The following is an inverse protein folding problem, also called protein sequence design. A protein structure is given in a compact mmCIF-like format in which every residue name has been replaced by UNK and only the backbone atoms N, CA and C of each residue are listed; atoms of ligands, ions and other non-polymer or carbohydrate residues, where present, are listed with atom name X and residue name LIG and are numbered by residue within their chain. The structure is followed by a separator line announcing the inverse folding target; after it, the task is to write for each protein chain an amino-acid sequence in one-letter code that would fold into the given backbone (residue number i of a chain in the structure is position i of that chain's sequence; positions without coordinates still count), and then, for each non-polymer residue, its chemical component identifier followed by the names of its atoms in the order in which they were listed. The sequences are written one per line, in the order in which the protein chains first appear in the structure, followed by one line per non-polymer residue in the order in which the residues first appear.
data_IF_151825215195
#
_entry.id   IF_151825215195
#
_cell.length_a   1.000
_cell.length_b   1.000
_cell.length_c   1.000
_cell.angle_alpha   90.00
_cell.angle_beta   90.00
_cell.angle_gamma   90.00
#
_symmetry.space_group_name_H-M   'P 1'
#
loop_
_entity.id
_entity.type
_entity.pdbx_description
1 polymer ?
#
# COMPACT_ATOMS: atom_id res chain seq x y z
N UNK A 1 -19.46 -17.06 1.60
CA UNK A 1 -19.05 -17.63 3.04
C UNK A 1 -17.14 -16.97 3.03
N UNK A 2 -16.79 -15.94 3.73
CA UNK A 2 -16.64 -14.98 3.23
C UNK A 2 -15.36 -14.96 3.46
N UNK A 3 -14.10 -13.83 3.36
CA UNK A 3 -12.70 -13.36 3.38
C UNK A 3 -12.55 -12.92 4.66
N UNK A 4 -13.60 -12.63 5.56
CA UNK A 4 -13.41 -12.61 6.88
C UNK A 4 -12.62 -14.03 7.73
N UNK A 5 -13.32 -14.84 7.22
CA UNK A 5 -12.48 -16.58 7.46
C UNK A 5 -11.31 -16.45 7.17
N UNK A 6 -10.77 -16.08 6.18
CA UNK A 6 -9.16 -16.25 5.31
C UNK A 6 -8.51 -15.26 6.98
N UNK A 7 -9.06 -13.96 6.99
CA UNK A 7 -8.64 -13.29 7.76
C UNK A 7 -8.36 -13.72 9.15
N UNK A 8 -9.25 -14.14 9.82
CA UNK A 8 -9.72 -15.05 11.09
C UNK A 8 -8.56 -16.21 11.06
N UNK A 9 -8.13 -16.72 10.39
CA UNK A 9 -7.59 -18.09 10.30
C UNK A 9 -5.88 -17.25 10.05
N UNK A 10 -5.93 -15.99 9.94
CA UNK A 10 -4.70 -15.10 9.52
C UNK A 10 -4.07 -15.18 11.37
N UNK A 11 -5.00 -14.85 11.65
CA UNK A 11 -5.07 -14.38 13.11
C UNK A 11 -4.90 -15.19 14.07
N UNK A 12 -5.50 -16.65 13.77
CA UNK A 12 -5.24 -18.14 14.75
C UNK A 12 -4.16 -19.10 14.57
N UNK A 13 -3.07 -18.20 14.33
CA UNK A 13 -1.92 -18.94 14.36
C UNK A 13 -1.37 -20.41 14.60
N UNK A 14 -1.54 -20.42 13.00
CA UNK A 14 -1.14 -21.61 12.05
C UNK A 14 0.15 -20.95 11.58
N UNK A 15 1.27 -21.86 12.56
CA UNK A 15 2.87 -21.41 11.67
C UNK A 15 2.69 -22.08 10.72
N UNK A 16 2.98 -21.57 9.83
CA UNK A 16 4.05 -22.47 8.37
C UNK A 16 5.39 -21.36 8.38
N UNK A 17 6.22 -22.03 8.06
CA UNK A 17 7.96 -21.42 8.15
C UNK A 17 7.68 -20.22 6.84
N UNK A 18 6.90 -19.70 5.92
CA UNK A 18 7.04 -18.70 5.18
C UNK A 18 6.15 -17.56 5.90
N UNK A 19 6.18 -17.06 7.19
CA UNK A 19 5.38 -16.57 7.64
C UNK A 19 5.88 -15.07 7.83
N UNK A 20 7.06 -14.74 7.91
CA UNK A 20 8.00 -13.52 8.17
C UNK A 20 7.42 -12.35 6.81
N UNK A 21 7.64 -12.71 5.88
CA UNK A 21 7.23 -11.92 4.36
C UNK A 21 5.90 -12.07 4.04
N UNK A 22 5.18 -12.77 4.40
CA UNK A 22 3.31 -12.71 4.62
C UNK A 22 2.72 -12.28 5.65
N UNK A 23 3.74 -11.75 7.30
CA UNK A 23 3.41 -10.86 7.91
C UNK A 23 3.81 -9.36 7.64
N UNK A 24 5.38 -9.25 7.11
CA UNK A 24 5.47 -7.95 6.89
C UNK A 24 4.43 -7.33 5.46
N UNK A 25 4.27 -8.37 4.85
CA UNK A 25 2.90 -8.00 3.76
C UNK A 25 1.82 -7.67 4.03
N UNK A 26 1.24 -8.09 5.15
CA UNK A 26 0.02 -7.69 6.13
C UNK A 26 0.13 -6.61 6.78
N UNK A 27 0.88 -6.49 7.69
CA UNK A 27 1.50 -5.17 8.20
C UNK A 27 1.49 -3.64 7.41
N UNK A 28 2.24 -4.07 6.40
CA UNK A 28 2.56 -3.31 5.52
C UNK A 28 1.02 -2.38 4.64
N UNK A 29 0.16 -3.65 4.18
CA UNK A 29 -1.40 -3.45 3.56
C UNK A 29 -1.77 -2.52 4.93
N UNK A 30 -2.03 -2.75 6.25
CA UNK A 30 -2.75 -2.22 7.22
C UNK A 30 -2.03 -1.03 7.43
N UNK A 31 -0.83 -0.47 7.44
CA UNK A 31 -0.14 0.93 6.95
C UNK A 31 -0.34 1.71 6.09
N UNK A 32 -0.74 0.94 4.62
CA UNK A 32 -1.42 1.66 3.42
C UNK A 32 -2.91 1.96 3.70
N UNK A 33 -3.64 1.07 4.19
CA UNK A 33 -4.97 1.16 4.54
C UNK A 33 -5.08 2.54 5.61
N UNK A 34 -4.56 2.45 6.63
CA UNK A 34 -4.28 3.53 7.29
C UNK A 34 -3.53 4.93 7.26
N UNK A 35 -2.92 4.89 6.11
CA UNK A 35 -2.58 6.03 5.77
C UNK A 35 -3.39 6.58 4.47
N UNK A 36 -4.45 5.84 3.95
CA UNK A 36 -5.51 6.15 2.78
C UNK A 36 -4.84 5.83 1.48
N UNK A 37 -4.22 4.78 1.40
CA UNK A 37 -3.63 3.90 -0.01
C UNK A 37 -1.81 4.25 -0.18
N UNK A 38 -1.69 4.57 -1.05
CA UNK A 38 -0.44 5.00 -1.56
C UNK A 38 -0.59 5.99 -2.03
N UNK A 39 -1.80 6.87 -1.90
CA UNK A 39 -1.61 8.38 -2.36
C UNK A 39 -1.84 8.86 -1.03
N UNK A 40 -2.05 8.23 0.22
CA UNK A 40 -1.69 9.04 1.38
C UNK A 40 0.02 8.91 2.22
N UNK A 41 -0.08 7.66 1.93
CA UNK A 41 1.55 7.48 1.77
C UNK A 41 2.54 8.35 0.97
N UNK A 42 2.52 8.15 -0.05
CA UNK A 42 2.97 9.65 -1.14
C UNK A 42 2.59 11.15 -0.50
N UNK A 43 1.93 11.28 0.10
CA UNK A 43 1.57 12.57 0.63
C UNK A 43 2.83 12.60 1.86
N UNK A 44 2.49 11.76 2.37
CA UNK A 44 3.33 11.94 3.86
C UNK A 44 4.67 11.67 3.64
N UNK A 45 5.12 11.04 2.13
CA UNK A 45 6.49 10.78 2.39
C UNK A 45 7.23 12.55 1.25
N UNK A 46 6.15 13.21 0.54
CA UNK A 46 6.20 14.33 0.05
C UNK A 46 6.25 15.28 1.36
N UNK A 47 5.74 15.20 2.59
CA UNK A 47 5.43 16.39 3.25
C UNK A 47 6.70 16.03 4.27
N UNK A 48 7.44 15.02 4.13
CA UNK A 48 8.89 15.00 4.73
C UNK A 48 9.92 14.86 4.33
N UNK A 49 9.90 15.76 2.82
CA UNK A 49 11.03 15.56 1.40
C UNK A 49 11.30 14.61 1.33
N UNK A 50 10.90 13.43 1.56
CA UNK A 50 11.41 12.04 0.70
C UNK A 50 10.13 12.11 -0.58
N UNK A 51 9.74 13.05 -1.08
CA UNK A 51 8.76 13.03 -2.35
C UNK A 51 9.43 12.27 -3.40
N UNK A 52 10.31 12.75 -3.34
CA UNK A 52 11.45 12.45 -4.85
C UNK A 52 11.49 10.78 -4.91
N UNK A 53 12.37 10.47 -3.37
CA UNK A 53 12.28 8.60 -3.84
C UNK A 53 10.78 8.36 -3.57
N UNK A 54 9.85 8.36 -3.02
CA UNK A 54 8.82 7.82 -3.20
C UNK A 54 8.14 7.93 -5.05
N UNK A 55 8.77 8.68 -5.44
CA UNK A 55 7.95 8.75 -6.86
C UNK A 55 8.78 8.44 -8.13
N UNK A 56 9.92 7.79 -7.49
CA UNK A 56 10.81 7.26 -8.11
C UNK A 56 10.35 5.70 -7.93
N UNK A 57 9.92 5.43 -6.88
CA UNK A 57 9.24 3.80 -5.92
C UNK A 57 8.26 3.51 -7.17
N UNK A 58 7.33 4.92 -7.34
CA UNK A 58 6.08 4.18 -8.47
C UNK A 58 6.31 4.80 -9.93
N UNK A 59 7.51 4.90 -9.98
CA UNK A 59 7.61 5.23 -11.50
C UNK A 59 8.05 4.06 -12.16
N UNK A 60 8.41 3.49 -13.13
CA UNK A 60 9.33 2.36 -13.82
C UNK A 60 10.98 2.34 -13.49
N UNK A 61 11.34 3.32 -12.95
CA UNK A 61 12.56 3.42 -13.01
C UNK A 61 13.56 3.18 -11.84
N UNK A 62 14.40 3.18 -11.70
CA UNK A 62 15.53 2.54 -10.76
C UNK A 62 14.75 3.17 -9.36
N UNK A 63 14.78 2.46 -8.13
CA UNK A 63 13.98 2.39 -6.68
C UNK A 63 15.08 3.09 -5.92
N UNK A 64 15.02 4.44 -5.81
CA UNK A 64 16.08 5.22 -4.50
C UNK A 64 15.95 4.60 -3.70
N UNK A 65 17.10 4.62 -3.08
CA UNK A 65 17.38 3.59 -1.92
C UNK A 65 17.24 4.72 -0.49
N UNK A 66 16.32 4.47 0.54
CA UNK A 66 16.20 5.69 1.54
C UNK A 66 16.66 4.83 3.00
N UNK A 67 17.16 5.58 3.80
CA UNK A 67 17.71 5.54 5.04
C UNK A 67 16.63 5.20 5.85
N UNK A 68 16.76 4.45 7.27
CA UNK A 68 16.02 4.27 8.23
C UNK A 68 15.49 5.55 9.43
N UNK A 69 16.49 6.65 8.75
CA UNK A 69 16.63 8.15 9.71
C UNK A 69 14.95 8.62 8.56
N UNK A 70 15.50 8.78 7.18
CA UNK A 70 14.26 9.04 6.40
C UNK A 70 13.13 8.70 6.11
N UNK A 71 12.65 6.78 6.49
CA UNK A 71 11.50 6.01 6.80
C UNK A 71 10.85 6.94 8.20
N UNK A 72 11.83 6.94 8.93
CA UNK A 72 11.07 7.72 10.46
C UNK A 72 10.77 8.72 10.35
N UNK A 73 11.45 9.51 9.71
CA UNK A 73 11.23 10.93 9.49
C UNK A 73 9.38 11.26 8.41
N UNK A 74 9.53 10.20 7.67
CA UNK A 74 8.69 10.13 6.69
C UNK A 74 6.90 9.34 7.14
N UNK A 75 6.96 8.17 7.77
CA UNK A 75 6.33 7.66 8.40
C UNK A 75 5.90 8.17 9.51
N UNK A 76 6.63 9.20 10.37
CA UNK A 76 6.56 9.13 11.72
C UNK A 76 7.25 8.30 12.81
N UNK A 77 7.60 8.78 14.36
CA UNK A 77 8.27 7.91 14.75
C UNK A 77 7.16 6.69 15.45
N UNK A 78 6.10 7.24 15.72
CA UNK A 78 4.46 6.34 15.84
C UNK A 78 3.84 5.62 14.88
N UNK A 79 4.25 5.72 14.00
CA UNK A 79 3.92 4.36 12.96
C UNK A 79 5.15 3.77 13.09
N UNK A 80 6.45 4.10 13.04
CA UNK A 80 7.48 3.03 12.55
C UNK A 80 7.26 2.01 13.91
N UNK A 81 7.36 2.87 15.44
CA UNK A 81 7.15 2.01 16.63
C UNK A 81 6.03 1.22 16.77
N UNK A 82 4.34 1.46 16.21
CA UNK A 82 3.13 0.58 15.58
C UNK A 82 3.62 -0.69 15.13
N UNK A 83 4.26 -0.73 13.95
CA UNK A 83 5.27 -1.78 12.76
C UNK A 83 5.99 -2.24 14.13
N UNK A 84 6.77 -2.50 14.04
CA UNK A 84 8.14 -2.69 15.48
C UNK A 84 7.24 -3.53 16.37
N UNK A 85 6.59 -2.80 16.66
CA UNK A 85 5.83 -3.89 18.42
C UNK A 85 4.74 -5.10 17.23
N UNK A 86 4.42 -4.75 16.24
CA UNK A 86 3.86 -5.92 15.20
C UNK A 86 4.64 -6.96 14.68
N UNK A 87 5.91 -6.25 14.61
CA UNK A 87 6.56 -7.23 14.24
C UNK A 87 7.12 -8.32 15.14
N UNK A 88 7.17 -7.30 16.73
CA UNK A 88 7.94 -8.07 17.71
C UNK A 88 9.71 -7.36 17.73
N UNK A 89 9.75 -6.59 17.07
CA UNK A 89 11.34 -6.16 16.84
C UNK A 89 11.47 -4.59 17.56
N UNK A 90 12.54 -4.16 17.28
CA UNK A 90 12.77 -2.98 17.84
C UNK A 90 12.39 -1.62 16.41
N UNK A 91 12.10 -0.35 16.90
CA UNK A 91 11.90 0.86 16.09
C UNK A 91 12.91 0.73 15.27
N UNK A 92 14.29 0.90 15.16
CA UNK A 92 14.87 1.07 14.97
C UNK A 92 15.41 -0.40 13.68
N UNK A 93 15.34 -1.23 13.84
CA UNK A 93 15.15 -2.54 13.25
C UNK A 93 14.12 -2.11 12.43
N UNK A 94 12.57 -2.08 12.76
CA UNK A 94 11.44 -1.70 11.91
C UNK A 94 12.15 -1.19 10.52
N UNK A 95 12.26 0.18 11.20
CA UNK A 95 12.59 1.32 9.86
C UNK A 95 13.79 1.16 9.15
N UNK A 96 15.06 0.13 9.50
CA UNK A 96 15.68 -0.57 8.63
C UNK A 96 15.38 -1.58 7.75
N UNK A 97 14.51 -2.24 8.08
CA UNK A 97 13.72 -3.33 7.05
C UNK A 97 12.96 -2.43 6.19
N UNK A 98 12.02 -1.65 6.68
CA UNK A 98 10.87 -0.60 5.98
C UNK A 98 11.79 0.02 5.06
N UNK A 99 13.11 0.46 5.25
CA UNK A 99 14.07 1.41 4.04
C UNK A 99 14.29 0.13 2.67
N UNK A 100 14.45 -1.25 3.67
CA UNK A 100 14.57 -2.02 2.25
C UNK A 100 13.70 -2.78 1.74
N UNK A 101 12.25 -2.81 2.25
CA UNK A 101 11.00 -3.47 2.20
C UNK A 101 9.86 -2.59 0.76
N UNK A 102 10.07 -1.57 1.36
CA UNK A 102 8.83 -0.19 1.48
C UNK A 102 9.40 0.09 -0.20
N UNK A 103 10.41 0.27 -1.15
CA UNK A 103 10.76 0.69 -2.06
C UNK A 103 9.96 -0.62 -3.03
N UNK A 104 10.43 -2.01 -2.73
CA UNK A 104 9.94 -2.98 -3.15
C UNK A 104 8.43 -3.07 -3.58
N UNK A 105 7.80 -3.04 -2.14
CA UNK A 105 6.32 -2.87 -1.83
C UNK A 105 5.40 -2.05 -3.21
N UNK A 106 6.25 -1.10 -2.84
CA UNK A 106 5.56 0.32 -3.62
C UNK A 106 5.74 -0.06 -5.22
N UNK A 107 6.65 -0.25 -5.61
CA UNK A 107 6.91 -0.88 -7.12
C UNK A 107 6.25 -1.90 -7.48
N UNK A 108 5.85 -2.84 -6.67
CA UNK A 108 5.09 -3.89 -7.32
C UNK A 108 3.54 -3.26 -7.45
N UNK A 109 3.36 -2.50 -6.63
CA UNK A 109 1.77 -2.13 -6.51
C UNK A 109 1.76 -1.23 -7.62
N UNK A 110 2.56 -0.32 -8.05
CA UNK A 110 2.23 0.47 -9.40
C UNK A 110 3.11 0.31 -10.54
N UNK A 111 2.83 -1.46 -10.92
CA UNK A 111 3.22 -1.95 -12.00
C UNK A 111 3.06 -0.81 -13.39
N UNK A 112 1.70 -0.24 -13.47
CA UNK A 112 1.65 0.81 -14.26
C UNK A 112 2.40 1.91 -14.37
N UNK A 113 3.47 2.33 -13.47
CA UNK A 113 4.25 3.59 -13.31
C UNK A 113 3.50 4.91 -12.57
N UNK A 114 2.20 4.60 -12.31
CA UNK A 114 1.52 5.38 -11.76
C UNK A 114 0.58 4.65 -10.46
N UNK A 115 0.24 5.86 -9.19
CA UNK A 115 -0.36 5.41 -8.39
C UNK A 115 -1.82 5.26 -9.13
N UNK A 116 -2.47 4.33 -9.23
CA UNK A 116 -3.99 4.41 -9.55
C UNK A 116 -5.07 4.71 -8.89
N UNK A 117 -5.47 5.91 -9.09
CA UNK A 117 -6.51 6.26 -8.15
C UNK A 117 -7.93 5.18 -7.97
N UNK A 118 -8.23 4.07 -9.26
CA UNK A 118 -9.08 3.12 -8.54
C UNK A 118 -8.52 2.13 -7.58
N UNK A 119 -7.47 1.97 -7.76
CA UNK A 119 -6.58 0.84 -6.84
C UNK A 119 -6.61 1.71 -5.19
N UNK A 120 -6.18 2.89 -5.11
CA UNK A 120 -6.62 3.59 -4.05
C UNK A 120 -7.70 4.17 -3.46
N UNK A 121 -8.46 4.25 -4.10
CA UNK A 121 -10.36 4.18 -3.45
C UNK A 121 -10.97 3.24 -3.29
N UNK A 122 -11.84 3.03 -2.21
CA UNK A 122 -12.98 1.94 -2.09
C UNK A 122 -14.29 2.47 -3.36
N UNK A 123 -14.19 4.16 -3.71
CA UNK A 123 -14.71 4.89 -4.50
C UNK A 123 -14.87 4.66 -5.82
N UNK A 124 -13.33 3.99 -6.14
CA UNK A 124 -13.22 3.83 -7.59
C UNK A 124 -14.07 2.84 -8.54
N UNK A 125 -14.54 1.38 -7.41
CA UNK A 125 -15.72 1.03 -7.70
C UNK A 125 -17.33 1.81 -7.60
N UNK A 126 -17.15 2.93 -7.29
CA UNK A 126 -18.57 3.60 -7.06
C UNK A 126 -18.56 4.33 -8.01
N UNK A 127 -17.60 4.90 -8.75
CA UNK A 127 -17.01 5.68 -9.69
C UNK A 127 -17.89 5.12 -11.06
N UNK A 128 -17.37 3.68 -10.99
CA UNK A 128 -17.76 2.90 -12.69
C UNK A 128 -19.14 2.49 -12.48
N UNK A 129 -19.74 2.59 -11.63
CA UNK A 129 -21.45 2.42 -11.56
C UNK A 129 -22.22 3.76 -12.59
N UNK A 130 -21.76 4.70 -12.83
CA UNK A 130 -22.68 5.25 -13.45
C UNK A 130 -21.96 5.43 -15.14
N UNK A 131 -20.68 4.92 -15.20
CA UNK A 131 -20.36 4.77 -16.46
C UNK A 131 -20.98 2.96 -17.00
N UNK A 132 -20.97 2.06 -16.57
CA UNK A 132 -21.82 0.59 -16.74
C UNK A 132 -23.56 0.99 -16.66
N UNK A 133 -24.13 1.89 -16.01
CA UNK A 133 -25.30 2.31 -16.21
C UNK A 133 -25.48 2.69 -17.49
N UNK A 134 -24.78 4.14 -17.48
CA UNK A 134 -24.43 4.11 -19.22
C UNK A 134 -24.65 3.34 -20.28
N UNK A 135 -23.39 2.60 -20.48
CA UNK A 135 -23.17 1.38 -21.07
C UNK A 135 -24.50 0.06 -21.62
N UNK A 136 -24.87 -0.06 -20.37
CA UNK A 136 -26.37 -0.66 -20.60
C UNK A 136 -27.47 0.04 -20.95
N UNK A 137 -27.61 1.61 -21.28
CA UNK A 137 -28.74 2.19 -21.64
C UNK A 137 -28.04 2.87 -23.07
N UNK A 138 -26.93 2.40 -23.36
CA UNK A 138 -26.60 3.12 -24.74
C UNK A 138 -26.70 1.98 -26.02
N UNK A 139 -27.02 0.65 -25.58
CA UNK A 139 -26.93 -0.16 -27.08
C UNK A 139 -28.59 -0.21 -27.16
N UNK A 140 -28.94 0.67 -27.84
CA UNK A 140 -30.56 0.15 -28.39
C UNK A 140 -31.50 1.71 -29.38
N UNK A 141 -30.75 2.58 -29.84
CA UNK A 141 -31.23 3.61 -30.91
C UNK A 141 -30.51 4.22 -31.58
N UNK A 142 -30.08 2.92 -32.88
CA UNK A 142 -29.63 3.79 -34.58
C UNK A 142 -30.37 2.80 -35.15
N UNK A 143 -31.39 2.74 -35.51
CA UNK A 143 -31.84 2.24 -36.68
C UNK A 143 -32.43 3.26 -37.17
N UNK A 144 -31.88 3.53 -38.33
CA UNK A 144 -32.03 3.87 -39.59
C UNK A 144 -30.68 4.42 -40.82
#
# INVERSE_FOLDING_TARGET
MGLLDSILGAASGKTDPSGEANSLVGILGGLLTQSGGLQGLANKFSQSGCGGAFASWVGMGENQSVSSDQIQKCLGSDQVKALAAKMGIDPDQASNLLAEFLPKVVDKLTPTGKVDPAADHQQGLAALIPSLLQSLSGSGAART
#
